data_IF_840957239831
#
_entry.id   IF_840957239831
#
_cell.length_a   1.000
_cell.length_b   1.000
_cell.length_c   1.000
_cell.angle_alpha   90.00
_cell.angle_beta   90.00
_cell.angle_gamma   90.00
#
_symmetry.space_group_name_H-M   'P 1'
#
loop_
_entity.id
_entity.type
_entity.pdbx_description
1 polymer ?
#
# COMPACT_ATOMS: atom_id res chain seq x y z
N UNK A 1 6.62 33.80 -18.11
CA UNK A 1 6.89 32.32 -18.78
C UNK A 1 5.60 32.38 -19.06
N UNK A 2 5.74 32.09 -20.64
CA UNK A 2 3.86 31.93 -21.05
C UNK A 2 3.23 31.14 -20.64
N UNK A 3 2.12 30.76 -19.80
CA UNK A 3 1.21 29.59 -19.49
C UNK A 3 1.35 28.42 -20.12
N UNK A 4 1.76 27.44 -20.44
CA UNK A 4 2.01 26.08 -20.90
C UNK A 4 0.43 25.91 -21.56
N UNK A 5 0.16 25.47 -22.66
CA UNK A 5 -1.23 25.47 -22.94
C UNK A 5 -1.70 23.81 -22.09
N UNK A 6 -2.67 23.48 -21.53
CA UNK A 6 -3.30 22.84 -20.83
C UNK A 6 -4.31 21.97 -21.80
N UNK A 7 -4.60 20.70 -21.37
CA UNK A 7 -5.59 20.62 -21.55
C UNK A 7 -6.74 20.58 -20.81
N UNK A 8 -7.82 20.87 -21.08
CA UNK A 8 -8.62 21.28 -19.87
C UNK A 8 -9.78 20.32 -19.72
N UNK A 9 -10.57 20.68 -18.55
CA UNK A 9 -11.57 19.72 -18.22
C UNK A 9 -12.60 19.30 -19.17
N UNK A 10 -12.99 20.18 -20.34
CA UNK A 10 -13.56 19.93 -21.66
C UNK A 10 -13.02 19.39 -22.47
N UNK A 11 -13.12 17.68 -22.19
CA UNK A 11 -12.48 16.48 -23.32
C UNK A 11 -12.62 17.02 -24.77
N UNK A 12 -13.92 18.21 -25.45
CA UNK A 12 -14.04 18.52 -27.14
C UNK A 12 -13.02 19.21 -27.58
N UNK A 13 -12.42 20.40 -26.42
CA UNK A 13 -11.51 20.83 -27.01
C UNK A 13 -10.16 19.91 -26.76
N UNK A 14 -9.76 18.67 -26.64
CA UNK A 14 -8.15 18.57 -26.46
C UNK A 14 -7.54 17.73 -27.81
N UNK A 15 -8.13 18.08 -28.61
CA UNK A 15 -7.76 17.59 -29.89
C UNK A 15 -7.10 18.55 -30.67
N UNK A 16 -8.29 20.19 -30.62
CA UNK A 16 -7.49 21.23 -31.30
C UNK A 16 -6.05 21.98 -30.25
N UNK A 17 -6.41 21.63 -28.85
CA UNK A 17 -5.35 22.17 -28.03
C UNK A 17 -3.81 21.42 -28.04
N UNK A 18 -4.02 19.94 -28.51
CA UNK A 18 -3.00 19.28 -28.86
C UNK A 18 -2.47 19.29 -30.11
N UNK A 19 -3.30 19.72 -31.27
CA UNK A 19 -2.83 19.93 -32.57
C UNK A 19 -2.05 21.72 -32.29
N UNK A 20 -2.74 22.44 -31.48
CA UNK A 20 -1.95 23.82 -31.64
C UNK A 20 -0.37 23.99 -30.57
N UNK A 21 -0.54 23.16 -29.57
CA UNK A 21 0.11 23.16 -28.56
C UNK A 21 1.25 21.99 -28.85
N UNK A 22 1.30 21.20 -29.42
CA UNK A 22 2.10 20.30 -29.57
C UNK A 22 2.14 19.45 -28.44
N UNK A 23 3.41 18.46 -28.24
CA UNK A 23 4.37 18.26 -27.10
C UNK A 23 4.01 19.18 -25.74
N UNK A 24 3.95 20.10 -25.62
CA UNK A 24 4.04 21.03 -24.20
C UNK A 24 2.57 21.21 -23.44
N UNK A 25 1.66 20.67 -24.27
CA UNK A 25 0.29 20.18 -23.53
C UNK A 25 0.40 19.24 -22.48
N UNK A 26 1.63 18.14 -22.63
CA UNK A 26 1.65 16.86 -22.30
C UNK A 26 2.78 17.06 -20.98
N UNK A 27 3.54 18.42 -20.67
CA UNK A 27 4.16 18.25 -19.71
C UNK A 27 3.59 19.24 -18.62
N UNK A 28 2.18 19.74 -18.91
CA UNK A 28 1.60 20.31 -17.63
C UNK A 28 1.38 19.37 -16.85
N UNK A 29 1.00 19.80 -15.51
CA UNK A 29 0.45 18.51 -14.02
C UNK A 29 -0.95 18.75 -14.28
N UNK A 30 -1.49 19.94 -15.08
CA UNK A 30 -2.71 20.14 -14.77
C UNK A 30 -3.35 19.21 -15.90
N UNK A 31 -2.73 19.42 -17.11
CA UNK A 31 -3.37 18.20 -18.36
C UNK A 31 -3.72 17.03 -17.29
N UNK A 32 -2.36 16.24 -17.09
CA UNK A 32 -2.66 14.92 -16.29
C UNK A 32 -3.54 14.69 -15.57
N UNK A 33 -3.88 16.18 -14.81
CA UNK A 33 -4.93 15.92 -13.91
C UNK A 33 -6.20 15.90 -14.13
N UNK A 34 -6.65 16.72 -15.06
CA UNK A 34 -7.47 16.97 -16.08
C UNK A 34 -8.01 15.46 -16.91
N UNK A 35 -7.21 15.08 -17.47
CA UNK A 35 -7.17 14.21 -18.57
C UNK A 35 -7.98 12.70 -16.92
N UNK A 36 -7.14 12.63 -16.08
CA UNK A 36 -7.15 11.47 -15.52
C UNK A 36 -8.85 11.63 -14.88
N UNK A 37 -9.21 13.12 -14.25
CA UNK A 37 -10.17 13.46 -13.85
C UNK A 37 -11.61 12.89 -14.69
N UNK A 38 -11.51 13.78 -15.91
CA UNK A 38 -12.20 13.12 -16.88
C UNK A 38 -12.46 11.65 -17.26
N UNK A 39 -11.71 10.98 -17.78
CA UNK A 39 -11.56 9.82 -18.03
C UNK A 39 -11.99 8.87 -16.93
N UNK A 40 -11.55 8.85 -15.59
CA UNK A 40 -12.29 8.64 -14.51
C UNK A 40 -13.46 8.85 -14.52
N UNK A 41 -14.50 9.52 -14.74
CA UNK A 41 -15.65 9.94 -14.42
C UNK A 41 -16.56 9.81 -15.63
N UNK A 42 -16.07 9.62 -16.99
CA UNK A 42 -16.84 9.17 -18.29
C UNK A 42 -18.05 8.38 -18.06
N UNK A 43 -18.77 8.43 -18.54
CA UNK A 43 -20.10 7.85 -18.78
C UNK A 43 -19.73 7.09 -20.42
N UNK A 44 -19.54 7.95 -21.10
CA UNK A 44 -19.24 7.43 -22.13
C UNK A 44 -17.57 7.46 -23.19
N UNK A 45 -17.17 6.81 -23.77
CA UNK A 45 -15.98 6.30 -24.73
C UNK A 45 -15.27 7.55 -25.81
N UNK A 46 -16.39 8.86 -26.12
CA UNK A 46 -16.24 9.71 -26.98
C UNK A 46 -14.40 10.19 -26.27
N UNK A 47 -14.45 10.62 -25.13
CA UNK A 47 -13.25 11.58 -24.90
C UNK A 47 -11.93 10.97 -24.64
N UNK A 48 -12.00 9.08 -24.55
CA UNK A 48 -11.01 8.28 -24.50
C UNK A 48 -10.72 8.26 -25.83
N UNK A 49 -11.74 7.64 -26.99
CA UNK A 49 -11.37 7.70 -28.38
C UNK A 49 -10.43 8.65 -28.66
N UNK A 50 -11.28 9.89 -28.60
CA UNK A 50 -10.48 11.40 -28.84
C UNK A 50 -8.80 11.15 -28.00
N UNK A 51 -9.16 11.34 -27.39
CA UNK A 51 -7.70 11.57 -26.78
C UNK A 51 -6.44 10.70 -27.60
N UNK A 52 -6.70 9.25 -27.19
CA UNK A 52 -6.10 8.04 -28.34
C UNK A 52 -5.40 8.37 -29.71
N UNK A 53 -6.20 8.72 -29.86
CA UNK A 53 -6.03 9.44 -31.32
C UNK A 53 -4.85 10.54 -31.61
N UNK A 54 -5.33 11.51 -30.81
CA UNK A 54 -5.12 13.09 -30.57
C UNK A 54 -3.16 12.75 -30.06
N UNK A 55 -3.03 11.77 -28.79
CA UNK A 55 -1.56 11.67 -28.56
C UNK A 55 -0.55 11.13 -29.24
N UNK A 56 -1.00 10.10 -30.35
CA UNK A 56 -0.76 9.16 -31.05
C UNK A 56 0.10 8.88 -31.90
N UNK A 57 1.01 10.85 -32.05
CA UNK A 57 2.06 11.68 -32.55
C UNK A 57 3.07 11.66 -31.41
N UNK A 58 2.95 11.63 -30.52
CA UNK A 58 2.85 12.54 -29.53
C UNK A 58 4.17 11.61 -28.05
N UNK A 59 3.78 10.23 -27.97
CA UNK A 59 4.21 9.58 -27.63
C UNK A 59 5.48 9.40 -27.09
N UNK A 60 6.52 9.63 -28.24
CA UNK A 60 7.77 9.84 -27.71
C UNK A 60 8.27 10.89 -26.82
N UNK A 61 7.54 12.07 -27.13
CA UNK A 61 7.46 12.81 -26.41
C UNK A 61 7.32 12.77 -25.02
N UNK A 62 6.03 12.34 -24.83
CA UNK A 62 5.50 11.99 -23.94
C UNK A 62 6.18 11.25 -22.80
N UNK A 63 6.66 9.86 -23.22
CA UNK A 63 7.70 8.88 -22.55
C UNK A 63 8.98 9.77 -22.03
N UNK A 64 9.32 11.16 -22.48
CA UNK A 64 10.18 11.85 -21.38
C UNK A 64 9.61 12.77 -20.42
N UNK A 65 8.02 12.93 -20.10
CA UNK A 65 7.71 13.52 -19.41
C UNK A 65 6.57 12.84 -18.46
N UNK A 66 6.97 13.15 -16.93
CA UNK A 66 6.68 12.72 -15.74
C UNK A 66 4.26 12.77 -16.14
N UNK A 67 4.42 13.83 -16.69
CA UNK A 67 2.98 13.88 -17.12
C UNK A 67 2.75 13.59 -18.52
N UNK A 68 3.43 13.72 -18.99
CA UNK A 68 2.68 12.56 -20.41
C UNK A 68 2.43 11.28 -19.88
N UNK A 69 3.37 10.46 -19.35
CA UNK A 69 3.64 9.08 -18.81
C UNK A 69 2.01 8.79 -18.23
N UNK A 70 1.40 10.01 -17.14
CA UNK A 70 0.85 10.18 -16.29
C UNK A 70 -0.46 9.79 -17.39
N UNK A 71 -0.41 10.79 -18.43
CA UNK A 71 -2.17 10.61 -19.40
C UNK A 71 -2.05 9.40 -20.04
N UNK A 72 -0.70 8.72 -20.55
CA UNK A 72 -0.60 7.70 -20.91
C UNK A 72 -0.99 6.52 -20.36
N UNK A 73 -0.56 6.43 -18.67
CA UNK A 73 -1.42 5.58 -17.73
C UNK A 73 -3.06 5.74 -17.57
N UNK A 74 -3.86 6.94 -17.42
CA UNK A 74 -4.50 7.19 -17.14
C UNK A 74 -5.69 6.65 -18.57
N UNK A 75 -5.23 6.57 -19.61
CA UNK A 75 -5.18 5.72 -21.10
C UNK A 75 -5.72 4.32 -21.04
N UNK A 76 -4.38 4.04 -20.51
CA UNK A 76 -4.40 2.52 -20.10
C UNK A 76 -5.04 2.16 -19.18
N UNK A 77 -5.72 2.86 -18.11
CA UNK A 77 -6.58 2.54 -16.92
C UNK A 77 -7.51 2.71 -17.08
N UNK A 78 -8.38 3.05 -17.73
CA UNK A 78 -10.10 3.72 -18.24
C UNK A 78 -10.24 3.52 -19.69
N UNK A 79 -9.12 3.10 -20.78
CA UNK A 79 -9.46 2.49 -21.84
C UNK A 79 -9.58 1.32 -22.03
N UNK A 80 -10.12 1.85 -23.36
CA UNK A 80 -11.10 -0.18 -23.59
C UNK A 80 -9.90 -0.99 -24.70
N UNK A 81 -9.76 -2.01 -24.49
CA UNK A 81 -8.80 -3.63 -24.99
C UNK A 81 -8.13 -2.75 -25.89
N UNK A 82 -8.71 -2.22 -27.19
CA UNK A 82 -7.92 -1.57 -28.30
C UNK A 82 -7.18 0.08 -27.91
N UNK A 83 -7.59 0.80 -26.64
CA UNK A 83 -6.71 2.00 -26.58
C UNK A 83 -5.32 1.56 -26.01
N UNK A 84 -5.64 0.52 -25.11
CA UNK A 84 -4.42 -0.43 -24.46
C UNK A 84 -3.23 -1.06 -25.38
N UNK A 85 -3.62 -1.87 -26.49
CA UNK A 85 -3.23 -2.27 -27.45
C UNK A 85 -2.62 -1.37 -28.15
N UNK A 86 -3.31 -0.16 -28.58
CA UNK A 86 -3.07 1.47 -29.59
C UNK A 86 -1.66 1.96 -28.85
N UNK A 87 -1.83 1.82 -27.54
CA UNK A 87 -1.07 2.59 -26.97
C UNK A 87 0.20 1.65 -26.51
N UNK A 88 0.44 0.03 -26.25
CA UNK A 88 1.22 -0.67 -26.25
C UNK A 88 1.85 -0.58 -27.64
N UNK A 89 2.00 -0.60 -28.97
CA UNK A 89 2.03 -0.40 -29.94
C UNK A 89 3.17 0.66 -29.80
N UNK A 90 2.54 1.79 -29.77
CA UNK A 90 3.49 2.90 -29.89
C UNK A 90 4.77 2.97 -28.92
N UNK A 91 4.25 2.56 -27.66
CA UNK A 91 5.25 2.23 -26.32
C UNK A 91 6.49 1.72 -27.27
N UNK A 92 6.31 0.55 -27.16
CA UNK A 92 7.13 -1.30 -28.13
C UNK A 92 7.89 -0.08 -29.40
N UNK A 93 7.38 0.90 -30.34
CA UNK A 93 7.94 1.82 -31.07
C UNK A 93 8.62 2.87 -30.86
N UNK A 94 8.59 3.58 -29.76
CA UNK A 94 9.03 4.81 -29.36
C UNK A 94 10.30 4.45 -28.63
N UNK A 95 10.49 3.30 -28.06
CA UNK A 95 11.95 3.40 -26.98
C UNK A 95 11.76 1.51 -26.91
N UNK A 96 12.11 0.41 -28.33
CA UNK A 96 12.34 -0.69 -28.05
C UNK A 96 13.38 -1.23 -26.77
N UNK A 97 14.45 -0.38 -26.45
CA UNK A 97 15.09 -0.98 -25.46
C UNK A 97 14.45 -1.06 -24.51
N UNK A 98 14.02 0.08 -23.50
CA UNK A 98 13.19 -0.18 -22.59
C UNK A 98 12.15 -1.62 -22.73
N UNK A 99 10.78 -0.98 -23.96
CA UNK A 99 10.00 -2.05 -23.63
C UNK A 99 10.28 -3.24 -24.17
N UNK A 100 11.21 -3.65 -24.58
CA UNK A 100 11.85 -5.44 -24.67
C UNK A 100 12.56 -5.71 -23.58
N UNK A 101 13.01 -4.86 -22.67
CA UNK A 101 13.65 -4.70 -21.38
C UNK A 101 15.14 -5.17 -21.28
N UNK A 102 15.53 -4.60 -22.56
CA UNK A 102 17.08 -4.71 -22.97
C UNK A 102 17.79 -3.82 -22.54
N UNK A 103 17.28 -2.90 -22.40
CA UNK A 103 18.10 -1.35 -21.27
C UNK A 103 16.82 -0.88 -20.13
N UNK A 104 17.84 -0.18 -18.95
CA UNK A 104 16.79 0.36 -18.11
C UNK A 104 16.51 1.76 -18.28
N UNK A 105 15.45 2.51 -17.90
CA UNK A 105 14.95 3.72 -18.37
C UNK A 105 15.75 4.75 -17.39
N UNK A 106 15.68 5.91 -17.93
CA UNK A 106 16.44 7.19 -17.17
C UNK A 106 15.27 7.00 -15.63
N UNK A 107 16.37 7.53 -15.00
CA UNK A 107 16.55 6.95 -13.59
C UNK A 107 14.90 7.82 -13.06
N UNK A 108 14.82 8.94 -13.45
CA UNK A 108 13.98 10.20 -12.99
C UNK A 108 12.30 9.74 -13.91
N UNK A 109 12.52 8.76 -14.92
CA UNK A 109 11.54 8.21 -15.08
C UNK A 109 10.96 7.16 -14.89
N UNK A 110 11.64 6.21 -14.35
CA UNK A 110 11.48 4.81 -13.69
C UNK A 110 10.27 4.76 -13.14
N UNK A 111 9.73 5.44 -11.95
CA UNK A 111 8.46 5.47 -11.37
C UNK A 111 7.51 5.51 -12.25
N UNK A 112 7.60 6.35 -12.60
CA UNK A 112 6.19 6.63 -13.91
C UNK A 112 5.88 5.37 -14.70
N UNK A 113 7.13 5.52 -15.64
CA UNK A 113 7.20 4.13 -16.64
C UNK A 113 6.80 2.37 -15.88
N UNK A 114 7.18 2.17 -14.64
CA UNK A 114 6.63 1.32 -13.68
C UNK A 114 5.51 1.38 -13.62
N UNK A 115 4.65 2.43 -13.34
CA UNK A 115 3.21 2.35 -13.18
C UNK A 115 2.38 2.25 -14.34
N UNK A 116 2.72 2.69 -15.38
CA UNK A 116 2.30 2.55 -16.82
C UNK A 116 2.22 1.22 -17.09
N UNK A 117 3.40 0.14 -17.02
CA UNK A 117 3.50 -1.23 -16.77
C UNK A 117 2.88 -1.68 -15.88
N UNK A 118 2.82 -1.54 -14.85
CA UNK A 118 1.87 -2.35 -14.18
C UNK A 118 0.66 -2.32 -14.22
N UNK A 119 0.01 -0.94 -15.33
CA UNK A 119 -0.91 -1.11 -15.58
C UNK A 119 -1.92 -1.49 -16.72
N UNK A 120 -0.78 -1.82 -17.48
CA UNK A 120 -0.61 -2.95 -18.73
C UNK A 120 -0.92 -4.11 -18.23
N UNK A 121 0.18 -4.86 -17.07
CA UNK A 121 -0.52 -5.64 -16.83
C UNK A 121 -1.35 -6.19 -16.54
N UNK A 122 -1.87 -4.97 -15.52
CA UNK A 122 -3.57 -5.34 -14.81
C UNK A 122 -4.38 -5.55 -16.18
N UNK A 123 -4.01 -5.30 -17.52
CA UNK A 123 -5.21 -5.44 -18.56
C UNK A 123 -5.33 -6.96 -19.06
N UNK A 124 -5.35 -7.83 -18.23
CA UNK A 124 -5.67 -9.21 -18.50
C UNK A 124 -6.93 -9.45 -19.88
N UNK A 125 -7.50 -8.27 -19.62
CA UNK A 125 -8.67 -8.59 -20.78
C UNK A 125 -8.22 -8.19 -22.23
N UNK A 126 -7.14 -7.48 -22.41
CA UNK A 126 -6.42 -7.18 -23.56
C UNK A 126 -5.32 -8.39 -23.87
N UNK A 127 -6.09 -8.86 -25.64
CA UNK A 127 -5.26 -10.09 -26.05
C UNK A 127 -4.42 -9.95 -27.33
N UNK A 128 -4.41 -8.55 -27.59
CA UNK A 128 -3.33 -7.65 -28.76
C UNK A 128 -2.50 -8.21 -29.15
N UNK A 129 -1.72 -8.16 -30.03
CA UNK A 129 -0.49 -8.40 -30.56
C UNK A 129 0.56 -7.71 -29.80
N UNK A 130 0.48 -6.32 -29.88
CA UNK A 130 1.67 -5.80 -29.10
C UNK A 130 2.01 -5.85 -27.92
N UNK A 131 0.21 -5.58 -27.17
CA UNK A 131 0.46 -6.35 -25.51
C UNK A 131 1.19 -7.72 -25.35
N UNK A 132 0.71 -8.99 -26.13
CA UNK A 132 1.08 -10.41 -26.08
C UNK A 132 2.82 -10.58 -26.41
N UNK A 133 3.42 -9.56 -27.52
CA UNK A 133 4.80 -9.33 -27.27
C UNK A 133 5.41 -8.46 -26.61
N UNK A 134 5.10 -7.36 -25.54
CA UNK A 134 5.07 -6.47 -24.20
C UNK A 134 5.48 -7.81 -23.55
N UNK A 135 4.71 -8.67 -22.99
CA UNK A 135 4.58 -9.70 -21.74
C UNK A 135 5.41 -10.62 -22.41
N UNK A 136 5.43 -11.15 -23.43
CA UNK A 136 6.39 -12.42 -23.55
C UNK A 136 7.85 -11.68 -23.53
N UNK A 137 8.12 -10.36 -24.19
CA UNK A 137 9.79 -10.03 -23.32
C UNK A 137 9.70 -10.23 -22.23
N UNK A 138 8.91 -9.73 -21.00
CA UNK A 138 9.40 -9.67 -19.80
C UNK A 138 9.32 -11.12 -19.09
N UNK A 139 8.41 -11.73 -19.59
CA UNK A 139 8.72 -13.34 -19.43
C UNK A 139 10.47 -14.13 -19.77
N UNK A 140 10.24 -13.56 -21.14
CA UNK A 140 12.01 -13.73 -21.28
C UNK A 140 13.08 -13.72 -20.27
N UNK A 141 12.63 -12.15 -19.87
CA UNK A 141 14.07 -11.82 -18.67
C UNK A 141 14.14 -12.46 -17.81
N UNK A 142 15.33 -12.87 -17.63
CA UNK A 142 15.54 -13.39 -16.10
C UNK A 142 15.39 -13.18 -14.69
N UNK A 143 14.94 -13.89 -14.00
CA UNK A 143 14.51 -13.72 -12.67
C UNK A 143 14.56 -12.87 -11.84
N UNK A 144 16.13 -13.04 -11.68
CA UNK A 144 17.00 -12.43 -10.76
C UNK A 144 16.65 -11.26 -11.44
N UNK A 145 17.13 -10.55 -12.82
CA UNK A 145 17.02 -8.83 -13.07
C UNK A 145 15.68 -8.66 -13.16
N UNK A 146 14.66 -9.33 -13.27
CA UNK A 146 12.99 -8.72 -12.86
C UNK A 146 12.95 -8.26 -11.44
N UNK A 147 13.56 -9.51 -10.41
CA UNK A 147 13.58 -9.00 -9.36
C UNK A 147 14.76 -7.41 -8.66
N UNK A 148 15.28 -7.19 -9.39
CA UNK A 148 16.11 -5.93 -8.62
C UNK A 148 15.97 -4.87 -9.55
N UNK A 149 14.94 -5.03 -10.11
CA UNK A 149 14.57 -3.47 -11.20
C UNK A 149 13.43 -3.27 -10.58
N UNK A 150 13.20 -1.57 -10.41
CA UNK A 150 12.24 -0.94 -9.99
C UNK A 150 11.13 -1.06 -10.81
N UNK A 151 11.54 -0.70 -12.33
CA UNK A 151 10.74 -0.76 -13.77
C UNK A 151 9.61 -1.88 -13.39
N UNK A 152 10.40 -2.86 -13.30
CA UNK A 152 9.77 -4.36 -13.88
C UNK A 152 9.11 -4.71 -12.70
N UNK A 153 9.51 -4.94 -11.32
CA UNK A 153 8.92 -5.26 -10.20
C UNK A 153 7.50 -5.48 -9.91
N UNK A 154 6.52 -4.22 -9.87
CA UNK A 154 5.26 -4.28 -9.96
C UNK A 154 4.74 -4.71 -11.04
N UNK A 155 5.31 -4.93 -12.15
CA UNK A 155 4.15 -5.33 -13.29
C UNK A 155 4.68 -7.11 -13.35
N UNK A 156 5.92 -7.54 -12.57
CA UNK A 156 5.97 -9.00 -12.53
C UNK A 156 5.46 -9.44 -11.29
N UNK A 157 4.95 -8.82 -10.71
CA UNK A 157 3.76 -9.44 -9.67
C UNK A 157 2.19 -9.45 -10.32
N UNK A 158 2.15 -8.53 -10.91
CA UNK A 158 0.85 -8.58 -11.34
C UNK A 158 0.69 -9.42 -12.67
N UNK A 159 1.46 -9.88 -13.10
CA UNK A 159 1.71 -10.79 -14.38
C UNK A 159 2.08 -12.24 -13.78
N UNK A 160 2.40 -12.37 -12.50
CA UNK A 160 2.12 -13.63 -11.77
C UNK A 160 1.00 -14.08 -10.95
N UNK A 161 0.12 -12.79 -11.13
CA UNK A 161 -1.29 -13.14 -10.77
C UNK A 161 -2.17 -13.97 -11.74
N UNK A 162 -2.10 -13.58 -13.16
CA UNK A 162 -2.69 -14.32 -14.09
C UNK A 162 -2.16 -15.06 -15.16
N UNK A 163 -1.25 -15.60 -14.97
CA UNK A 163 -0.25 -16.64 -15.71
C UNK A 163 0.57 -17.33 -14.58
N UNK A 164 -0.26 -18.57 -14.39
CA UNK A 164 0.31 -19.71 -13.01
C UNK A 164 1.51 -20.36 -13.89
N UNK A 165 1.57 -20.33 -14.94
CA UNK A 165 3.07 -21.16 -15.50
C UNK A 165 4.42 -19.86 -14.84
N UNK A 166 4.12 -18.91 -15.69
CA UNK A 166 4.83 -17.66 -15.31
C UNK A 166 5.06 -17.91 -13.21
N UNK A 167 4.08 -17.94 -13.11
CA UNK A 167 4.37 -17.71 -11.44
C UNK A 167 4.80 -18.72 -10.95
N UNK A 168 4.41 -19.98 -11.30
CA UNK A 168 5.22 -21.38 -10.53
C UNK A 168 6.83 -21.34 -10.91
N UNK A 169 7.11 -20.88 -11.84
CA UNK A 169 8.77 -20.67 -12.80
C UNK A 169 9.28 -19.79 -11.85
N UNK A 170 8.64 -18.48 -11.70
CA UNK A 170 8.99 -17.19 -10.54
C UNK A 170 9.33 -17.87 -9.32
N UNK A 171 8.22 -18.41 -8.34
CA UNK A 171 7.88 -18.99 -6.86
C UNK A 171 9.00 -19.72 -6.52
N UNK A 172 9.26 -20.33 -7.66
CA UNK A 172 10.41 -21.54 -7.09
C UNK A 172 11.82 -21.59 -7.58
N UNK A 173 11.98 -19.88 -8.10
CA UNK A 173 13.53 -19.56 -8.13
C UNK A 173 14.26 -18.74 -7.30
N UNK A 174 15.22 -19.59 -6.69
CA UNK A 174 15.73 -19.37 -5.72
C UNK A 174 16.74 -18.15 -6.06
N UNK A 175 17.38 -17.38 -7.22
CA UNK A 175 17.62 -16.62 -7.73
C UNK A 175 16.81 -15.47 -7.58
N UNK A 176 15.16 -15.72 -8.02
CA UNK A 176 14.38 -14.67 -7.65
C UNK A 176 14.07 -14.06 -5.92
N UNK A 177 14.55 -15.41 -5.71
CA UNK A 177 14.05 -14.98 -4.09
C UNK A 177 14.88 -14.68 -3.41
N UNK A 178 16.13 -14.33 -3.83
CA UNK A 178 17.58 -13.77 -3.15
C UNK A 178 17.62 -12.51 -3.63
N UNK A 179 17.21 -12.00 -4.82
CA UNK A 179 17.21 -10.54 -5.46
C UNK A 179 15.84 -9.95 -4.81
N UNK A 180 15.05 -10.47 -4.82
CA UNK A 180 13.77 -10.49 -3.91
C UNK A 180 14.47 -9.39 -2.12
N UNK A 181 14.93 -10.42 -1.75
CA UNK A 181 15.69 -10.12 -0.46
C UNK A 181 16.55 -8.81 -0.38
N UNK A 182 17.42 -8.52 -1.40
CA UNK A 182 18.14 -7.37 -1.50
C UNK A 182 17.19 -6.08 -1.56
N UNK A 183 16.00 -6.27 -2.82
CA UNK A 183 15.27 -5.18 -3.02
C UNK A 183 14.26 -4.78 -1.65
N UNK A 184 14.54 -5.75 -1.07
CA UNK A 184 13.71 -5.37 0.28
C UNK A 184 14.62 -4.70 1.40
N UNK A 185 15.70 -4.53 1.32
CA UNK A 185 16.39 -4.11 1.80
C UNK A 185 17.35 -2.23 1.30
N UNK A 186 17.29 -2.67 -0.18
CA UNK A 186 18.03 -1.27 -0.59
C UNK A 186 16.83 -0.51 -0.96
N UNK A 187 17.01 1.01 -0.44
CA UNK A 187 16.39 2.31 -0.82
C UNK A 187 15.82 2.41 -2.04
N UNK A 188 16.89 2.17 -3.11
CA UNK A 188 16.17 2.62 -4.27
C UNK A 188 15.23 1.54 -4.81
N UNK A 189 14.95 0.77 -4.50
CA UNK A 189 14.56 -1.01 -5.23
C UNK A 189 13.04 -1.12 -3.65
N UNK A 190 12.97 -0.60 -2.64
CA UNK A 190 11.96 -1.16 -1.52
C UNK A 190 10.47 -0.67 -1.98
N UNK A 191 10.25 0.70 -2.25
CA UNK A 191 8.91 0.77 -2.73
C UNK A 191 8.58 0.05 -3.83
N UNK A 192 9.37 -0.42 -4.80
CA UNK A 192 8.92 -1.11 -6.09
C UNK A 192 8.78 -2.98 -5.49
N UNK A 193 9.73 -2.95 -4.51
CA UNK A 193 9.46 -4.36 -4.04
C UNK A 193 8.48 -4.62 -2.82
N UNK A 194 7.64 -3.74 -2.63
CA UNK A 194 6.69 -3.10 -1.01
C UNK A 194 5.35 -3.14 -2.23
N UNK A 195 5.33 -2.52 -3.37
CA UNK A 195 4.29 -2.90 -4.29
C UNK A 195 4.23 -4.35 -5.15
N UNK A 196 5.66 -4.63 -5.34
CA UNK A 196 5.66 -6.53 -5.73
C UNK A 196 4.55 -7.37 -4.75
N UNK A 197 5.13 -7.23 -3.43
CA UNK A 197 4.52 -8.16 -2.31
C UNK A 197 3.27 -7.66 -2.44
N UNK A 198 2.67 -6.68 -2.43
CA UNK A 198 1.51 -5.69 -2.42
C UNK A 198 0.36 -6.51 -3.12
N UNK A 199 1.20 -6.53 -4.76
CA UNK A 199 0.17 -7.21 -5.42
C UNK A 199 -0.16 -8.74 -5.81
N UNK A 200 1.11 -9.47 -5.09
CA UNK A 200 1.36 -10.72 -5.00
C UNK A 200 0.48 -11.73 -4.34
N UNK A 201 0.10 -10.82 -2.82
CA UNK A 201 -0.69 -11.14 -1.48
C UNK A 201 -1.98 -11.24 -2.28
N UNK A 202 -2.77 -10.89 -3.29
CA UNK A 202 -3.79 -10.75 -3.84
C UNK A 202 -4.53 -12.23 -4.11
N UNK A 203 -2.98 -13.19 -4.55
CA UNK A 203 -2.80 -14.57 -4.18
C UNK A 203 -3.04 -15.18 -2.50
N UNK A 204 -3.84 -14.70 -1.99
CA UNK A 204 -3.68 -14.77 -0.53
C UNK A 204 -3.77 -16.10 0.10
N UNK A 205 -4.57 -17.19 -0.74
CA UNK A 205 -4.68 -18.78 -0.66
C UNK A 205 -3.40 -19.59 -1.27
N UNK A 206 -2.14 -18.97 -1.72
CA UNK A 206 -1.69 -19.68 -2.42
C UNK A 206 0.05 -19.93 -1.79
N UNK A 207 -0.13 -20.90 -0.85
CA UNK A 207 1.32 -21.08 0.10
C UNK A 207 2.54 -21.09 -0.34
N UNK A 208 2.17 -21.17 -1.63
CA UNK A 208 3.79 -20.61 -2.62
C UNK A 208 4.26 -19.09 -2.90
N UNK A 209 3.44 -18.01 -2.52
CA UNK A 209 3.60 -17.09 -2.27
C UNK A 209 4.40 -16.89 -1.02
N UNK A 210 3.27 -17.15 0.22
CA UNK A 210 3.96 -17.06 1.51
C UNK A 210 5.66 -17.61 1.47
N UNK A 211 5.98 -19.08 0.87
CA UNK A 211 6.54 -19.38 1.20
C UNK A 211 7.89 -18.81 0.58
N UNK A 212 8.12 -18.15 -0.76
CA UNK A 212 8.40 -17.88 -1.39
C UNK A 212 9.19 -15.97 -1.18
N UNK A 213 8.14 -15.22 -0.61
CA UNK A 213 8.37 -14.45 0.34
C UNK A 213 9.37 -14.48 1.70
N UNK A 214 8.75 -15.14 2.44
CA UNK A 214 9.48 -15.89 3.53
C UNK A 214 10.96 -16.15 2.85
N UNK A 215 11.31 -17.27 2.21
CA UNK A 215 12.41 -17.91 1.62
C UNK A 215 13.23 -16.11 1.31
N UNK A 216 12.80 -15.38 0.28
CA UNK A 216 13.48 -14.32 -0.04
C UNK A 216 13.82 -13.42 1.59
N UNK A 217 12.93 -13.49 2.71
CA UNK A 217 13.15 -12.42 3.85
C UNK A 217 13.98 -13.45 5.05
N UNK A 218 14.04 -14.28 4.70
CA UNK A 218 14.52 -15.63 5.88
C UNK A 218 16.19 -15.63 6.43
N UNK A 219 17.28 -14.73 5.50
CA UNK A 219 18.28 -14.78 5.94
C UNK A 219 18.61 -12.98 6.88
N UNK A 220 17.28 -12.29 6.52
CA UNK A 220 17.53 -10.99 6.50
C UNK A 220 16.53 -10.73 8.35
N UNK A 221 16.11 -11.92 8.23
CA UNK A 221 14.64 -11.59 9.52
C UNK A 221 15.96 -12.40 10.52
N UNK A 222 17.15 -12.64 10.18
CA UNK A 222 17.97 -13.41 11.72
C UNK A 222 18.23 -12.04 12.81
N UNK A 223 18.59 -13.17 13.93
CA UNK A 223 18.79 -11.69 15.33
C UNK A 223 20.42 -11.04 14.91
N UNK A 224 20.94 -11.60 13.82
CA UNK A 224 22.07 -11.41 13.88
C UNK A 224 22.45 -10.82 12.17
N UNK A 225 21.63 -10.13 12.07
CA UNK A 225 21.34 -10.04 10.22
C UNK A 225 21.86 -7.96 10.14
N UNK A 226 23.12 -8.19 9.43
CA UNK A 226 23.60 -6.84 8.61
C UNK A 226 22.76 -5.74 8.52
N UNK A 227 21.68 -6.12 7.95
CA UNK A 227 20.35 -5.62 7.52
C UNK A 227 19.31 -6.16 7.50
N UNK A 228 18.12 -5.60 8.23
CA UNK A 228 16.90 -5.96 8.08
C UNK A 228 16.06 -5.40 7.17
N UNK A 229 14.90 -6.51 6.22
CA UNK A 229 13.85 -5.56 5.35
C UNK A 229 13.46 -4.11 5.64
N UNK A 230 13.12 -3.28 5.02
CA UNK A 230 12.87 -1.70 5.07
C UNK A 230 11.52 -1.37 6.32
N UNK A 231 11.63 -0.50 6.73
CA UNK A 231 10.15 -0.58 7.70
C UNK A 231 8.70 -0.68 7.03
N UNK A 232 8.96 -0.22 6.04
CA UNK A 232 7.37 -0.30 4.87
C UNK A 232 7.31 -1.92 4.60
N UNK A 233 8.40 -2.68 4.09
CA UNK A 233 8.00 -4.30 3.77
C UNK A 233 7.31 -4.64 5.04
N UNK A 234 8.00 -4.02 6.48
CA UNK A 234 7.34 -5.36 7.70
C UNK A 234 6.36 -4.71 7.68
N UNK A 235 5.95 -3.07 7.96
CA UNK A 235 4.18 -2.87 7.37
C UNK A 235 3.09 -3.24 6.50
N UNK A 236 3.80 -3.43 5.23
CA UNK A 236 2.91 -4.21 4.36
C UNK A 236 3.06 -6.13 4.93
N UNK A 237 3.58 -6.62 5.41
CA UNK A 237 3.75 -7.96 6.15
C UNK A 237 2.88 -7.87 6.82
N UNK A 238 3.17 -7.23 8.00
CA UNK A 238 1.90 -6.95 8.90
C UNK A 238 0.62 -6.73 8.92
N UNK A 239 0.18 -5.77 8.03
CA UNK A 239 -1.00 -5.73 7.30
C UNK A 239 -1.34 -6.30 6.73
N UNK A 240 -0.87 -6.96 5.60
CA UNK A 240 -1.49 -7.58 4.43
C UNK A 240 -1.09 -9.17 4.09
N UNK A 241 0.51 -9.64 4.78
CA UNK A 241 0.77 -10.70 4.44
C UNK A 241 -0.54 -12.24 4.70
N UNK A 242 -0.51 -13.07 4.41
CA UNK A 242 -1.18 -14.48 4.63
C UNK A 242 -0.43 -15.15 6.51
N UNK A 243 -1.76 -15.12 6.60
CA UNK A 243 -1.36 -15.52 8.03
C UNK A 243 -0.30 -16.38 8.53
N UNK A 244 -0.31 -17.51 7.72
CA UNK A 244 1.58 -18.60 7.86
C UNK A 244 2.32 -17.24 7.74
N UNK A 245 2.64 -16.34 6.73
CA UNK A 245 3.50 -15.51 6.96
C UNK A 245 3.87 -14.76 8.18
N UNK A 246 2.70 -14.44 8.50
CA UNK A 246 2.38 -13.32 9.85
C UNK A 246 3.12 -14.49 10.77
N UNK A 247 2.63 -15.87 10.97
CA UNK A 247 3.40 -16.10 12.19
C UNK A 247 5.11 -16.90 11.80
N UNK A 248 5.07 -16.64 10.90
CA UNK A 248 7.01 -16.78 10.72
C UNK A 248 7.54 -15.24 11.01
N UNK A 249 7.16 -14.18 10.50
CA UNK A 249 7.15 -12.86 10.62
C UNK A 249 7.56 -12.37 12.34
N UNK A 250 6.39 -12.66 12.93
CA UNK A 250 6.17 -12.70 14.22
C UNK A 250 7.08 -13.48 14.83
N UNK A 251 7.41 -14.62 14.95
CA UNK A 251 8.59 -15.56 15.19
C UNK A 251 10.14 -14.80 15.40
N UNK A 252 10.32 -14.47 14.07
CA UNK A 252 11.61 -13.93 13.73
C UNK A 252 11.84 -12.35 14.34
N UNK A 253 10.94 -11.84 14.41
CA UNK A 253 10.82 -10.48 15.00
C UNK A 253 11.32 -10.54 16.77
N UNK A 254 10.50 -11.21 17.19
CA UNK A 254 10.23 -11.99 18.54
C UNK A 254 11.50 -12.37 19.09
N UNK A 255 12.98 -12.65 18.17
CA UNK A 255 14.15 -12.99 18.46
C UNK A 255 15.45 -12.05 18.13
N UNK A 256 14.65 -10.71 17.53
CA UNK A 256 15.99 -9.74 17.31
C UNK A 256 15.95 -8.49 18.82
N UNK A 257 17.14 -8.36 19.32
CA UNK A 257 17.40 -8.32 20.49
C UNK A 257 17.12 -6.39 20.75
N UNK A 258 16.87 -6.02 19.47
CA UNK A 258 16.67 -5.03 19.66
C UNK A 258 14.91 -4.29 19.58
N UNK A 259 14.46 -5.06 19.46
CA UNK A 259 12.77 -5.03 19.21
C UNK A 259 11.80 -4.33 19.97
N UNK A 260 12.72 -4.80 21.26
CA UNK A 260 11.85 -3.85 22.58
C UNK A 260 12.30 -2.08 22.10
N UNK A 261 13.29 -2.22 21.73
CA UNK A 261 13.65 -0.73 21.55
C UNK A 261 13.16 0.13 20.60
N UNK A 262 13.16 -0.58 19.14
CA UNK A 262 12.32 -0.08 17.96
C UNK A 262 11.37 -0.24 18.13
N UNK A 263 10.20 -0.96 18.84
CA UNK A 263 9.25 0.05 19.37
C UNK A 263 9.04 1.21 19.96
N UNK A 264 9.47 1.79 20.79
CA UNK A 264 9.66 3.08 20.74
C UNK A 264 9.21 4.28 19.55
N UNK A 265 9.67 3.40 18.82
CA UNK A 265 9.19 4.07 17.03
C UNK A 265 7.53 4.09 16.95
N UNK A 266 6.55 4.78 16.25
CA UNK A 266 5.49 4.56 16.39
C UNK A 266 5.20 3.39 14.94
N UNK A 267 6.19 3.69 13.89
CA UNK A 267 5.84 2.65 13.51
C UNK A 267 6.30 1.23 13.48
N UNK A 268 7.39 1.14 14.31
CA UNK A 268 7.35 -0.81 14.77
C UNK A 268 6.32 -0.91 15.82
N UNK A 269 5.95 -0.05 16.35
CA UNK A 269 5.13 -0.25 17.60
C UNK A 269 3.60 -0.77 16.93
N UNK A 270 3.10 0.19 15.82
CA UNK A 270 2.01 0.19 15.04
C UNK A 270 2.90 -1.65 13.87
N UNK A 271 3.46 -1.86 13.34
CA UNK A 271 4.35 -3.05 13.12
C UNK A 271 3.67 -4.52 14.00
N UNK A 272 4.29 -4.50 15.06
CA UNK A 272 4.22 -5.08 16.02
C UNK A 272 2.59 -5.49 16.46
N UNK A 273 1.89 -4.81 16.67
CA UNK A 273 0.38 -4.76 17.08
C UNK A 273 -0.27 -5.53 16.11
N UNK A 274 -0.06 -5.33 14.54
CA UNK A 274 -1.05 -5.67 13.91
C UNK A 274 -0.52 -7.08 13.70
N UNK A 275 0.73 -7.80 13.72
CA UNK A 275 1.37 -8.91 13.70
C UNK A 275 0.65 -9.29 15.21
N UNK A 276 0.77 -9.30 16.51
CA UNK A 276 0.11 -10.05 17.65
C UNK A 276 -1.35 -10.26 17.57
N UNK A 277 -1.95 -9.21 16.95
CA UNK A 277 -3.67 -9.39 16.16
C UNK A 277 -3.78 -10.18 15.17
N UNK A 278 -3.10 -10.26 14.02
CA UNK A 278 -3.03 -11.43 13.05
C UNK A 278 -2.33 -12.84 13.09
N UNK A 279 -1.30 -12.42 14.25
CA UNK A 279 -0.89 -14.08 14.59
C UNK A 279 -1.66 -15.45 15.20
N UNK A 280 -1.76 -16.28 14.21
CA UNK A 280 -2.55 -17.23 14.91
C UNK A 280 -1.65 -18.59 16.07
N UNK A 281 -0.34 -18.33 15.37
CA UNK A 281 0.49 -19.44 16.51
C UNK A 281 0.81 -18.22 18.03
N UNK A 282 0.29 -18.81 18.91
CA UNK A 282 -0.22 -18.19 19.90
C UNK A 282 1.39 -18.59 20.63
N UNK A 283 2.30 -19.27 20.53
CA UNK A 283 3.29 -19.16 21.30
C UNK A 283 4.25 -18.15 20.65
N UNK A 284 4.24 -17.90 19.01
CA UNK A 284 5.23 -17.41 18.62
C UNK A 284 4.77 -15.35 19.13
N UNK A 285 3.76 -15.57 19.13
CA UNK A 285 3.00 -14.21 19.50
C UNK A 285 3.40 -13.92 21.27
N UNK A 286 3.00 -15.11 21.83
CA UNK A 286 3.51 -14.81 23.00
C UNK A 286 5.26 -14.54 23.19
N UNK A 287 6.12 -15.12 22.53
CA UNK A 287 7.18 -14.75 22.33
C UNK A 287 7.83 -13.37 21.98
N UNK A 288 7.22 -12.88 21.63
CA UNK A 288 6.78 -11.72 20.74
C UNK A 288 6.80 -10.57 21.80
N UNK A 289 5.81 -10.91 22.52
CA UNK A 289 4.89 -9.55 23.71
C UNK A 289 5.91 -10.09 24.73
N UNK A 290 6.72 -10.75 24.79
CA UNK A 290 7.69 -10.97 26.32
C UNK A 290 9.20 -10.41 25.62
N UNK A 291 9.16 -10.19 24.42
CA UNK A 291 10.53 -9.76 24.29
C UNK A 291 10.20 -8.10 23.65
N UNK A 292 9.13 -7.74 23.59
CA UNK A 292 8.46 -6.25 23.78
C UNK A 292 8.18 -5.57 24.82
N UNK A 293 7.96 -6.41 26.00
CA UNK A 293 7.85 -5.79 27.54
C UNK A 293 8.27 -6.80 27.96
N UNK A 294 8.85 -6.05 28.41
CA UNK A 294 10.02 -6.93 29.68
C UNK A 294 9.92 -6.23 31.10
N UNK A 295 9.39 -5.06 31.35
CA UNK A 295 9.16 -4.74 32.87
C UNK A 295 8.11 -3.88 32.86
N UNK A 296 7.54 -3.51 33.80
CA UNK A 296 6.37 -2.93 34.44
C UNK A 296 6.73 -1.56 33.47
N UNK A 297 7.84 -1.06 33.96
CA UNK A 297 7.82 0.47 33.57
C UNK A 297 7.66 0.59 31.83
N UNK A 298 7.59 -0.60 30.93
CA UNK A 298 7.29 -0.57 29.50
C UNK A 298 6.02 -0.36 28.87
N UNK A 299 5.14 -0.72 30.26
CA UNK A 299 3.68 -0.36 29.97
C UNK A 299 3.36 0.85 30.98
N UNK A 300 4.05 1.28 31.65
CA UNK A 300 3.66 2.67 32.18
C UNK A 300 3.74 3.60 31.26
N UNK A 301 5.50 3.36 30.71
CA UNK A 301 5.57 4.27 29.73
C UNK A 301 4.76 4.50 28.58
N UNK A 302 4.63 3.55 27.72
CA UNK A 302 3.70 3.66 26.80
C UNK A 302 1.73 3.78 26.83
N UNK A 303 1.86 3.67 27.98
CA UNK A 303 0.53 4.21 28.91
C UNK A 303 0.25 5.99 28.74
N UNK A 304 2.02 6.41 29.02
CA UNK A 304 2.02 8.18 29.05
C UNK A 304 1.88 8.68 28.07
N UNK A 305 2.80 7.79 27.10
CA UNK A 305 2.97 8.22 25.63
C UNK A 305 1.44 9.06 24.98
N UNK A 306 1.31 9.98 24.37
CA UNK A 306 0.35 10.71 23.40
C UNK A 306 -0.17 10.61 22.21
N UNK A 307 0.66 9.25 21.89
CA UNK A 307 0.73 8.73 20.45
C UNK A 307 -0.41 7.69 20.39
N UNK A 308 -0.78 7.60 19.59
CA UNK A 308 -1.99 6.32 18.96
C UNK A 308 -1.40 4.75 18.89
N UNK A 309 -0.30 4.75 18.44
CA UNK A 309 0.52 3.57 17.93
C UNK A 309 0.99 3.15 19.14
N UNK A 310 1.24 3.59 20.44
CA UNK A 310 2.20 2.96 21.55
C UNK A 310 0.72 2.39 22.49
N UNK A 311 -0.33 3.34 21.91
CA UNK A 311 -1.93 2.68 22.54
C UNK A 311 -2.31 1.50 21.71
N UNK A 312 -1.77 1.84 20.70
CA UNK A 312 -2.26 0.31 19.30
C UNK A 312 -1.72 -1.26 20.31
N UNK A 313 -0.33 -1.12 20.18
CA UNK A 313 0.76 -2.23 20.39
C UNK A 313 0.22 -2.52 21.79
N UNK A 314 -0.29 -1.71 22.90
CA UNK A 314 -0.84 -1.97 24.32
C UNK A 314 -2.42 -2.67 23.94
N UNK A 315 -3.15 -2.44 23.32
CA UNK A 315 -4.17 -2.72 23.00
C UNK A 315 -4.56 -4.50 22.31
N UNK A 316 -3.20 -4.58 21.17
CA UNK A 316 -2.29 -5.59 20.65
C UNK A 316 -2.61 -7.09 21.90
N UNK A 317 -1.85 -6.67 22.70
CA UNK A 317 -2.11 -7.53 23.62
C UNK A 317 -2.96 -8.25 24.53
N UNK A 318 -4.03 -7.06 24.47
CA UNK A 318 -5.74 -7.52 24.54
C UNK A 318 -6.57 -8.86 23.32
N UNK A 319 -5.68 -8.44 22.51
CA UNK A 319 -6.47 -9.69 21.06
C UNK A 319 -6.66 -10.82 21.50
N UNK A 320 -5.39 -11.43 22.25
CA UNK A 320 -5.72 -12.84 22.83
C UNK A 320 -5.57 -13.02 24.29
N UNK A 321 -6.52 -13.92 24.24
CA UNK A 321 -6.09 -13.81 26.10
C UNK A 321 -4.77 -14.51 26.53
N UNK A 322 -4.09 -15.28 25.93
CA UNK A 322 -2.82 -15.55 26.02
C UNK A 322 -1.86 -14.76 26.22
N UNK A 323 -1.85 -13.49 25.47
CA UNK A 323 -1.00 -12.58 25.70
C UNK A 323 -1.61 -12.21 27.06
N UNK A 324 -2.52 -11.48 27.27
CA UNK A 324 -3.05 -10.61 28.81
C UNK A 324 -2.08 -11.91 30.04
N UNK A 325 -2.76 -12.73 30.18
CA UNK A 325 -2.66 -13.98 31.02
C UNK A 325 -0.95 -13.99 31.18
N UNK A 326 -0.53 -14.08 30.39
CA UNK A 326 1.36 -14.21 30.04
C UNK A 326 1.75 -13.39 30.75
N UNK A 327 1.33 -11.96 30.44
CA UNK A 327 1.90 -10.54 31.00
C UNK A 327 1.92 -10.83 32.16
N UNK A 328 0.16 -11.05 32.72
CA UNK A 328 -0.69 -10.65 33.97
C UNK A 328 0.71 -11.61 35.46
N UNK A 329 0.97 -12.96 34.71
CA UNK A 329 1.50 -14.18 35.06
C UNK A 329 3.09 -13.22 35.72
N UNK A 330 3.70 -12.48 34.64
CA UNK A 330 5.13 -12.22 34.58
C UNK A 330 5.29 -11.08 35.21
N UNK A 331 4.28 -10.01 35.44
CA UNK A 331 4.44 -8.59 35.98
C UNK A 331 3.26 -7.95 36.49
N UNK A 332 2.41 -9.34 37.09
CA UNK A 332 1.30 -9.18 38.42
C UNK A 332 -0.01 -8.61 37.69
N UNK A 333 -0.96 -8.32 38.66
CA UNK A 333 -2.07 -8.27 38.05
C UNK A 333 -2.30 -7.11 37.67
N UNK A 334 -2.01 -5.93 38.17
CA UNK A 334 -1.72 -5.01 38.12
C UNK A 334 -2.22 -4.26 36.66
N UNK A 335 -1.47 -5.06 35.48
CA UNK A 335 -1.60 -4.65 34.04
C UNK A 335 -2.44 -4.65 33.62
N UNK A 336 -3.49 -5.89 33.58
CA UNK A 336 -4.88 -6.42 33.04
C UNK A 336 -5.66 -5.17 33.35
N UNK A 337 -5.88 -4.16 34.26
CA UNK A 337 -6.76 -3.01 33.87
C UNK A 337 -5.84 -1.13 33.23
N UNK A 338 -4.40 -1.20 33.25
CA UNK A 338 -3.86 -0.98 32.05
C UNK A 338 -3.97 -0.93 30.84
N UNK A 339 -4.02 -2.59 30.35
CA UNK A 339 -4.47 -2.62 29.12
C UNK A 339 -5.83 -2.50 28.53
N UNK A 340 -6.78 -2.98 29.76
CA UNK A 340 -8.34 -2.67 29.29
C UNK A 340 -8.28 -0.93 29.35
N UNK A 341 -7.65 0.22 29.69
CA UNK A 341 -7.36 1.17 29.32
C UNK A 341 -6.87 1.66 27.99
N UNK A 342 -5.95 1.08 28.03
CA UNK A 342 -5.10 1.19 26.59
C UNK A 342 -5.57 0.93 25.36
N UNK A 343 -6.86 -0.31 25.66
CA UNK A 343 -7.58 -0.31 24.65
C UNK A 343 -8.89 0.91 24.40
N UNK A 344 -9.27 1.16 25.32
CA UNK A 344 -10.17 2.64 25.54
C UNK A 344 -9.43 3.40 24.50
N UNK A 345 -8.08 3.75 25.11
CA UNK A 345 -7.58 5.14 24.59
C UNK A 345 -6.98 4.67 23.24
N UNK A 346 -7.02 3.59 22.69
CA UNK A 346 -6.44 3.64 21.44
C UNK A 346 -7.71 3.70 20.18
N UNK A 347 -9.10 2.91 21.08
CA UNK A 347 -10.51 3.04 19.91
C UNK A 347 -10.72 4.64 20.26
N UNK A 348 -10.70 5.23 21.16
CA UNK A 348 -11.34 6.53 20.92
C UNK A 348 -10.62 7.13 20.17
N UNK A 349 -9.55 7.23 20.12
CA UNK A 349 -8.23 7.77 19.34
C UNK A 349 -8.13 7.75 17.76
N UNK A 350 -8.67 6.12 17.61
CA UNK A 350 -9.04 5.65 16.26
C UNK A 350 -10.44 6.04 15.50
N UNK A 351 -11.40 6.44 16.49
CA UNK A 351 -12.85 6.28 16.01
C UNK A 351 -12.63 7.65 14.89
N UNK A 352 -13.95 7.43 13.89
CA UNK A 352 -13.98 7.76 12.99
C UNK A 352 -14.91 9.44 13.14
N UNK A 353 -14.44 10.69 12.75
CA UNK A 353 -14.82 11.59 13.10
C UNK A 353 -16.39 12.12 12.94
N UNK A 354 -16.95 11.09 12.01
CA UNK A 354 -18.47 11.42 12.26
C UNK A 354 -19.30 10.27 12.90
N UNK A 355 -18.35 9.19 13.62
CA UNK A 355 -19.13 8.93 14.77
C UNK A 355 -19.10 9.73 15.85
N UNK A 356 -17.89 10.25 15.87
CA UNK A 356 -17.93 10.68 16.94
C UNK A 356 -18.17 12.16 16.90
N UNK A 357 -19.01 12.81 16.38
CA UNK A 357 -19.86 14.01 15.40
C UNK A 357 -21.44 13.16 16.25
N UNK A 358 -21.56 12.09 15.68
CA UNK A 358 -22.94 11.63 15.62
C UNK A 358 -23.13 11.85 17.30
N UNK A 359 -22.36 10.94 18.38
CA UNK A 359 -21.95 10.82 19.75
C UNK A 359 -22.34 12.28 20.48
N UNK A 360 -21.68 13.06 19.63
CA UNK A 360 -21.51 14.62 20.50
C UNK A 360 -22.93 14.94 20.22
N UNK A 361 -23.84 15.08 18.75
CA UNK A 361 -24.79 15.58 19.02
C UNK A 361 -25.82 14.70 19.56
N UNK A 362 -25.63 13.23 19.72
CA UNK A 362 -26.54 12.89 20.19
C UNK A 362 -27.05 13.17 22.28
N UNK A 363 -25.64 13.29 22.18
CA UNK A 363 -25.30 13.77 23.86
C UNK A 363 -26.07 14.97 24.02
N UNK A 364 -26.05 15.49 23.04
CA UNK A 364 -26.40 17.60 23.12
C UNK A 364 -27.80 16.83 23.11
N UNK A 365 -28.69 16.53 21.77
CA UNK A 365 -30.05 16.02 22.10
C UNK A 365 -30.45 15.43 23.80
N UNK A 366 -29.87 14.70 24.10
CA UNK A 366 -29.97 13.67 25.59
C UNK A 366 -30.19 15.05 26.25
N UNK A 367 -29.25 15.94 26.76
CA UNK A 367 -28.91 17.36 27.49
C UNK A 367 -30.29 18.06 26.99
N UNK A 368 -30.81 18.38 26.24
CA UNK A 368 -31.70 19.26 25.76
C UNK A 368 -33.17 18.40 25.98
N UNK A 369 -33.17 17.33 25.68
CA UNK A 369 -34.63 16.24 26.43
C UNK A 369 -34.51 16.53 27.64
N UNK A 370 -33.67 15.83 28.33
CA UNK A 370 -33.56 16.02 29.86
C UNK A 370 -33.17 17.71 30.62
N UNK A 371 -33.26 19.09 30.17
CA UNK A 371 -33.70 19.88 30.45
C UNK A 371 -34.92 20.46 30.13
N UNK A 372 -35.58 19.88 28.99
CA UNK A 372 -36.59 20.06 28.75
C UNK A 372 -38.01 18.97 29.34
N UNK A 373 -37.40 18.34 30.42
CA UNK A 373 -38.03 17.48 31.09
C UNK A 373 -38.01 18.58 32.64
N UNK A 374 -36.92 19.06 33.18
CA UNK A 374 -36.95 19.40 34.51
C UNK A 374 -37.26 21.13 34.59
N UNK A 375 -37.91 21.56 33.53
CA UNK A 375 -38.55 22.64 33.14
C UNK A 375 -40.01 22.92 33.27
N UNK A 376 -40.77 21.43 33.78
CA UNK A 376 -41.98 21.18 33.70
C UNK A 376 -42.23 20.77 35.39
N UNK A 377 -41.58 20.61 36.19
CA UNK A 377 -41.37 20.55 37.63
C UNK A 377 -41.03 21.56 38.99
N UNK A 378 -40.84 22.21 39.17
CA UNK A 378 -41.31 23.61 39.75
C UNK A 378 -42.17 24.15 39.94
N UNK A 379 -43.28 23.55 40.66
CA UNK A 379 -44.54 23.93 40.52
C UNK A 379 -44.55 25.53 41.98
N UNK A 380 -45.43 26.12 41.18
CA UNK A 380 -45.79 27.66 41.71
C UNK A 380 -46.46 27.17 43.10
N UNK A 381 -45.70 27.24 44.53
CA UNK A 381 -46.42 27.30 45.50
C UNK A 381 -46.14 28.85 46.13
N UNK A 382 -47.36 29.47 46.25
CA UNK A 382 -47.76 30.02 46.79
C UNK A 382 -47.34 31.08 47.97
N UNK A 383 -47.43 32.26 47.84
CA UNK A 383 -47.23 33.44 48.90
C UNK A 383 -48.11 33.46 49.68
N UNK A 384 -47.92 33.51 51.11
CA UNK A 384 -48.82 34.07 52.34
C UNK A 384 -47.88 33.94 52.99
N UNK A 385 -47.32 34.73 53.75
CA UNK A 385 -47.86 36.10 54.79
C UNK A 385 -47.22 37.53 53.83
#
# INVERSE_FOLDING_TARGET
MPSAATLSIDARKWAETIEEAGAECFCSAVSAKNVTHVLSTATVRAPQKQLCAAVSNFVPAMLESVHGVSILTALVRYGTTATVEQVTSKLLAADEGVWSFTAAPKKEMTKCLSQLLERLAYREDCTGESHKALFDSLKAVKKQALMTSPFTLPATARLALVDDAFAAALLSSSEAQRALGRSCQDAATAAAAEAFCCALFERATDDAVSDFVWKALAASMKPDAKAHPREAILALLASHAPVPLVNKVTNAMAQWPTVRDLCTRDSYAHIVAHLLERCDDERAGNRLVAAVITQEADVTQRMGARKAAQHHLLAALTAKPSYAQALQKRLGTSQTKRLAAAKVRFANATQPKAITTQQVILEKLKKLRSTATSSFGAGVKRARE
#
